data_IF_967282667134
#
_entry.id   IF_967282667134
#
_cell.length_a   1.000
_cell.length_b   1.000
_cell.length_c   1.000
_cell.angle_alpha   90.00
_cell.angle_beta   90.00
_cell.angle_gamma   90.00
#
_symmetry.space_group_name_H-M   'P 1'
#
loop_
_entity.id
_entity.type
_entity.pdbx_description
1 polymer ?
#
# COMPACT_ATOMS: atom_id res chain seq x y z
N UNK A 1 -40.60 -7.16 -34.20
CA UNK A 1 -39.19 -7.27 -33.47
C UNK A 1 -38.15 -7.39 -34.34
N UNK A 2 -37.50 -6.21 -34.21
CA UNK A 2 -35.88 -6.28 -35.49
C UNK A 2 -34.99 -6.35 -34.20
N UNK A 3 -34.20 -6.78 -35.41
CA UNK A 3 -32.37 -7.01 -34.62
C UNK A 3 -31.77 -5.89 -34.65
N UNK A 4 -32.05 -4.67 -34.52
CA UNK A 4 -31.57 -3.83 -33.84
C UNK A 4 -31.00 -3.07 -32.28
N UNK A 5 -32.04 -4.69 -31.56
CA UNK A 5 -32.09 -4.09 -29.71
C UNK A 5 -30.76 -4.88 -29.24
N UNK A 6 -30.06 -5.50 -30.21
CA UNK A 6 -29.35 -6.67 -29.26
C UNK A 6 -28.39 -6.35 -28.89
N UNK A 7 -27.80 -5.49 -29.41
CA UNK A 7 -26.08 -5.26 -28.93
C UNK A 7 -25.59 -3.51 -27.87
N UNK A 8 -26.68 -3.82 -27.03
CA UNK A 8 -26.51 -2.46 -25.65
C UNK A 8 -25.87 -3.56 -24.94
N UNK A 9 -24.55 -3.87 -24.77
CA UNK A 9 -23.55 -4.45 -24.18
C UNK A 9 -23.32 -3.17 -22.76
N UNK A 10 -24.22 -3.21 -21.70
CA UNK A 10 -24.07 -2.11 -20.85
C UNK A 10 -22.61 -2.87 -19.80
N UNK A 11 -21.51 -2.26 -20.31
CA UNK A 11 -20.53 -2.65 -18.80
C UNK A 11 -20.99 -1.83 -17.89
N UNK A 12 -20.93 -3.00 -16.84
CA UNK A 12 -21.02 -3.06 -15.54
C UNK A 12 -19.71 -2.33 -15.17
N UNK A 13 -19.94 -0.76 -14.06
CA UNK A 13 -18.79 -0.41 -13.97
C UNK A 13 -17.83 -0.58 -13.25
N UNK A 14 -16.85 -1.36 -13.18
CA UNK A 14 -15.95 -2.33 -12.38
C UNK A 14 -15.54 -1.38 -11.49
N UNK A 15 -15.75 -1.43 -10.42
CA UNK A 15 -15.56 -0.74 -9.14
C UNK A 15 -14.01 -0.21 -9.36
N UNK A 16 -13.90 1.21 -9.04
CA UNK A 16 -12.60 1.70 -9.40
C UNK A 16 -11.46 1.06 -8.26
N UNK A 17 -10.81 0.73 -8.42
CA UNK A 17 -9.93 0.83 -7.10
C UNK A 17 -9.59 2.09 -6.60
N UNK A 18 -9.68 2.72 -6.00
CA UNK A 18 -9.53 4.26 -5.39
C UNK A 18 -8.05 4.39 -4.58
N UNK A 19 -7.27 3.16 -4.45
CA UNK A 19 -6.29 3.56 -3.87
C UNK A 19 -5.43 2.33 -4.29
N UNK A 20 -4.52 2.25 -5.78
CA UNK A 20 -3.05 1.55 -5.50
C UNK A 20 -2.80 2.79 -4.69
N UNK A 21 -2.01 1.91 -3.62
CA UNK A 21 -0.82 2.25 -2.86
C UNK A 21 0.37 2.82 -3.54
N UNK A 22 0.58 4.12 -4.22
CA UNK A 22 1.98 4.22 -4.75
C UNK A 22 2.94 3.76 -4.46
N UNK A 23 3.53 3.04 -5.17
CA UNK A 23 5.10 2.31 -4.21
C UNK A 23 4.79 1.64 -2.92
N UNK A 24 3.47 0.79 -2.91
CA UNK A 24 3.49 0.25 -1.54
C UNK A 24 3.37 0.90 -0.39
N UNK A 25 3.06 2.57 -0.57
CA UNK A 25 3.19 3.33 0.67
C UNK A 25 2.05 3.14 1.80
N UNK A 26 2.57 2.92 3.26
CA UNK A 26 1.61 2.33 4.08
C UNK A 26 1.61 1.22 4.32
N UNK A 27 1.90 0.16 3.31
CA UNK A 27 2.00 -1.10 3.36
C UNK A 27 2.91 -1.68 4.23
N UNK A 28 2.51 -2.76 5.35
CA UNK A 28 3.13 -3.41 6.09
C UNK A 28 3.67 -4.98 5.22
N UNK A 29 4.94 -4.91 4.62
CA UNK A 29 5.17 -6.14 3.86
C UNK A 29 5.76 -7.28 4.58
N UNK A 30 6.33 -6.79 5.54
CA UNK A 30 6.82 -7.85 7.11
C UNK A 30 6.88 -7.34 8.34
N UNK A 31 7.41 -7.85 9.28
CA UNK A 31 7.61 -7.49 10.26
C UNK A 31 9.11 -8.39 10.09
N UNK A 32 9.75 -7.05 11.17
CA UNK A 32 11.40 -7.22 11.29
C UNK A 32 11.89 -7.21 12.98
N UNK A 33 13.02 -7.70 13.43
CA UNK A 33 13.50 -7.11 14.52
C UNK A 33 15.01 -6.48 14.42
N UNK A 34 15.20 -6.60 12.93
CA UNK A 34 16.35 -6.20 12.53
C UNK A 34 16.88 -4.58 12.84
N UNK A 35 15.58 -3.56 12.97
CA UNK A 35 15.82 -2.18 13.07
C UNK A 35 14.50 -1.57 13.28
N UNK A 36 14.61 -0.01 14.07
CA UNK A 36 13.17 0.47 14.03
C UNK A 36 13.81 2.29 13.99
N UNK A 37 13.34 3.00 13.53
CA UNK A 37 13.26 4.44 13.44
C UNK A 37 12.41 4.93 13.92
N UNK A 38 12.62 5.46 15.12
CA UNK A 38 11.75 6.97 15.53
C UNK A 38 11.64 8.47 15.43
N UNK A 39 10.53 8.72 14.21
CA UNK A 39 11.26 9.42 13.66
C UNK A 39 11.04 11.23 14.65
N UNK A 40 9.98 10.99 15.20
CA UNK A 40 9.48 12.21 16.37
C UNK A 40 11.14 12.44 17.56
N UNK A 41 11.87 11.91 17.30
CA UNK A 41 12.76 11.70 18.25
C UNK A 41 14.40 12.04 17.67
N UNK A 42 14.17 11.36 16.37
CA UNK A 42 15.31 11.19 15.15
C UNK A 42 16.50 10.09 15.80
N UNK A 43 15.51 9.53 16.17
CA UNK A 43 16.66 7.81 16.46
C UNK A 43 16.37 6.54 15.70
N UNK A 44 17.81 6.41 15.51
CA UNK A 44 17.70 4.89 14.86
C UNK A 44 18.18 3.66 15.55
N UNK A 45 16.97 2.69 16.22
CA UNK A 45 17.41 1.83 16.78
C UNK A 45 17.69 0.81 15.88
N UNK A 46 18.93 -0.24 16.25
CA UNK A 46 19.35 -1.28 15.33
C UNK A 46 19.55 -2.56 16.38
N UNK A 47 18.81 -3.80 16.46
CA UNK A 47 18.79 -4.90 17.13
C UNK A 47 18.31 -4.53 18.27
N UNK A 48 17.59 -3.30 19.14
CA UNK A 48 17.73 -3.16 20.17
C UNK A 48 18.33 -2.35 20.72
N UNK A 49 19.41 -1.70 20.07
CA UNK A 49 20.68 -0.99 20.56
C UNK A 49 20.64 0.66 19.91
N UNK A 50 20.79 1.39 20.73
CA UNK A 50 20.91 2.68 20.03
C UNK A 50 21.93 3.41 18.92
N UNK A 51 21.67 3.25 17.84
CA UNK A 51 23.58 3.32 16.90
C UNK A 51 24.34 4.92 17.48
N UNK A 52 23.89 5.37 18.25
CA UNK A 52 24.55 7.09 18.83
C UNK A 52 25.89 6.09 19.62
N UNK A 53 25.45 4.87 20.03
CA UNK A 53 25.92 4.35 21.73
C UNK A 53 26.69 3.23 21.51
N UNK A 54 26.61 3.29 19.97
CA UNK A 54 27.59 1.86 19.64
C UNK A 54 29.71 2.77 19.18
#
# INVERSE_FOLDING_TARGET
MTVADLHKTESTPAAKATNLARGLEGIVANTTRLSDVVGDKGQLVYAGYDINNL
#
